data_IF_260337889124
#
_entry.id   IF_260337889124
#
_cell.length_a   1.000
_cell.length_b   1.000
_cell.length_c   1.000
_cell.angle_alpha   90.00
_cell.angle_beta   90.00
_cell.angle_gamma   90.00
#
_symmetry.space_group_name_H-M   'P 1'
#
loop_
_entity.id
_entity.type
_entity.pdbx_description
1 polymer ?
#
# COMPACT_ATOMS: atom_id res chain seq x y z
N UNK A 1 -16.76 7.62 2.22
CA UNK A 1 -16.42 6.70 3.05
C UNK A 1 -14.87 6.64 3.72
N UNK A 2 -15.11 6.48 5.18
CA UNK A 2 -14.02 6.95 5.80
C UNK A 2 -14.32 8.43 6.62
N UNK A 3 -15.36 9.15 6.01
CA UNK A 3 -15.57 10.59 6.82
C UNK A 3 -15.80 10.50 8.36
N UNK A 4 -16.77 9.54 8.76
CA UNK A 4 -16.81 9.62 9.97
C UNK A 4 -15.92 9.29 10.99
N UNK A 5 -14.63 8.73 10.46
CA UNK A 5 -13.26 7.85 11.32
C UNK A 5 -12.48 9.28 10.96
N UNK A 6 -12.43 10.37 10.54
CA UNK A 6 -11.82 11.95 10.42
C UNK A 6 -12.57 12.40 11.11
N UNK A 7 -13.89 12.43 11.69
CA UNK A 7 -14.68 12.94 12.22
C UNK A 7 -14.58 13.25 14.13
N UNK A 8 -14.61 11.70 13.89
CA UNK A 8 -14.91 11.24 15.60
C UNK A 8 -13.84 10.87 15.95
N UNK A 9 -12.41 10.33 15.04
CA UNK A 9 -11.23 10.22 15.35
C UNK A 9 -10.14 10.61 14.32
N UNK A 10 -10.01 11.71 14.23
CA UNK A 10 -9.02 12.48 13.40
C UNK A 10 -7.43 12.09 13.99
N UNK A 11 -6.73 12.11 15.09
CA UNK A 11 -5.55 11.28 15.26
C UNK A 11 -5.23 9.91 14.82
N UNK A 12 -5.99 8.91 14.62
CA UNK A 12 -6.67 7.39 14.10
C UNK A 12 -5.28 7.96 12.97
N UNK A 13 -5.29 8.56 11.98
CA UNK A 13 -4.75 8.76 10.97
C UNK A 13 -2.71 9.15 10.86
N UNK A 14 -2.73 9.55 12.43
CA UNK A 14 -1.19 9.53 12.53
C UNK A 14 -0.19 8.38 12.52
N UNK A 15 -0.93 6.70 12.13
CA UNK A 15 -0.20 6.38 11.91
C UNK A 15 -0.26 5.96 10.87
N UNK A 16 -0.45 6.08 9.91
CA UNK A 16 -0.51 6.21 8.52
C UNK A 16 0.42 6.84 7.70
N UNK A 17 1.56 5.83 6.81
CA UNK A 17 2.84 6.27 6.50
C UNK A 17 2.20 5.96 4.84
N UNK A 18 2.89 7.08 3.71
CA UNK A 18 2.40 6.15 2.78
C UNK A 18 4.08 6.23 2.00
N UNK A 19 3.96 5.44 0.78
CA UNK A 19 5.14 4.75 0.23
C UNK A 19 5.07 5.09 -0.92
N UNK A 20 5.64 5.79 -1.42
CA UNK A 20 5.34 5.53 -3.19
C UNK A 20 6.05 4.50 -3.88
N UNK A 21 5.12 3.41 -4.47
CA UNK A 21 5.87 2.43 -5.77
C UNK A 21 4.71 1.35 -6.39
N UNK A 22 5.27 0.72 -7.62
CA UNK A 22 4.82 -0.20 -8.02
C UNK A 22 4.74 -1.85 -7.81
N UNK A 23 3.90 -2.32 -7.63
CA UNK A 23 3.70 -3.73 -7.04
C UNK A 23 4.37 -4.42 -8.55
N UNK A 24 4.22 -4.46 -9.60
CA UNK A 24 4.65 -4.99 -10.99
C UNK A 24 6.17 -4.70 -10.97
N UNK A 25 6.89 -3.77 -10.39
CA UNK A 25 8.17 -3.65 -10.48
C UNK A 25 9.21 -4.35 -9.46
N UNK A 26 10.37 -4.39 -9.85
CA UNK A 26 11.61 -5.41 -8.90
C UNK A 26 11.29 -3.97 -7.74
N UNK A 27 11.49 -4.87 -6.20
CA UNK A 27 11.61 -4.21 -4.93
C UNK A 27 10.41 -3.28 -4.52
N UNK A 28 9.11 -3.95 -5.46
CA UNK A 28 8.17 -2.63 -5.83
C UNK A 28 7.77 -1.79 -5.86
N UNK A 29 9.23 -0.84 -6.70
CA UNK A 29 9.26 0.45 -7.30
C UNK A 29 9.79 1.13 -6.12
N UNK A 30 9.84 0.59 -5.09
CA UNK A 30 9.93 1.32 -3.74
C UNK A 30 11.82 1.98 -3.84
N UNK A 31 11.95 3.11 -3.09
CA UNK A 31 12.98 3.73 -3.15
C UNK A 31 13.72 2.73 -2.12
N UNK A 32 14.93 2.83 -2.34
CA UNK A 32 15.80 2.15 -1.45
C UNK A 32 15.87 1.68 -0.14
N UNK A 33 15.65 3.33 0.76
CA UNK A 33 15.50 3.45 1.95
C UNK A 33 14.31 3.45 2.24
N UNK A 34 13.47 3.25 1.88
CA UNK A 34 11.79 2.76 2.04
C UNK A 34 12.00 1.54 2.18
N UNK A 35 12.56 0.34 1.22
CA UNK A 35 12.12 -0.72 1.45
C UNK A 35 12.95 -1.44 2.53
N UNK A 36 14.61 -1.33 2.45
CA UNK A 36 15.28 -0.95 3.84
C UNK A 36 14.41 -0.70 5.29
N UNK A 37 13.61 0.40 5.45
CA UNK A 37 12.69 0.24 6.30
C UNK A 37 11.86 -0.62 6.70
N UNK A 38 10.91 -1.03 5.47
CA UNK A 38 9.88 -1.70 5.72
C UNK A 38 10.28 -3.37 5.74
N UNK A 39 11.84 -3.71 5.17
CA UNK A 39 11.88 -5.00 5.42
C UNK A 39 13.07 -5.43 7.01
N UNK A 40 13.55 -4.15 7.34
CA UNK A 40 13.57 -4.06 9.11
C UNK A 40 12.25 -4.11 10.29
N UNK A 41 11.16 -3.52 9.92
CA UNK A 41 10.50 -3.24 10.59
C UNK A 41 9.03 -4.05 10.33
N UNK A 42 8.72 -3.88 9.55
CA UNK A 42 7.37 -4.98 9.05
C UNK A 42 7.25 -6.43 9.92
N UNK A 43 6.57 -6.20 10.85
CA UNK A 43 6.07 -7.78 11.16
C UNK A 43 4.48 -8.69 10.38
N UNK A 44 4.03 -7.74 9.73
CA UNK A 44 3.09 -8.40 8.81
C UNK A 44 2.51 -7.43 7.73
N UNK A 45 2.38 -8.49 6.38
CA UNK A 45 1.95 -7.90 4.74
C UNK A 45 0.56 -8.14 4.43
N UNK A 46 -0.22 -7.41 4.49
CA UNK A 46 -1.74 -7.59 3.12
C UNK A 46 -1.49 -7.28 1.76
N UNK A 47 -1.57 -8.28 1.00
CA UNK A 47 -0.95 -8.24 -0.20
C UNK A 47 -2.28 -8.40 -0.79
N UNK A 48 -3.38 -6.95 -1.07
CA UNK A 48 -4.25 -7.07 -1.39
C UNK A 48 -4.34 -6.07 -2.78
N UNK A 49 -3.23 -6.18 -3.32
CA UNK A 49 -3.04 -4.92 -4.65
C UNK A 49 -3.35 -5.75 -5.70
N UNK A 50 -4.43 -5.41 -6.87
CA UNK A 50 -4.48 -6.19 -7.60
C UNK A 50 -5.65 -5.17 -8.78
N UNK A 51 -4.69 -5.14 -10.62
CA UNK A 51 -5.91 -4.98 -10.84
C UNK A 51 -7.10 -5.74 -11.32
N UNK A 52 -8.38 -5.04 -10.70
CA UNK A 52 -9.62 -6.02 -11.20
C UNK A 52 -10.52 -5.48 -12.07
N UNK A 53 -9.97 -5.58 -13.25
CA UNK A 53 -11.18 -5.21 -14.45
C UNK A 53 -11.82 -6.59 -15.30
N UNK A 54 -12.67 -6.76 -14.95
CA UNK A 54 -13.46 -8.45 -15.50
C UNK A 54 -13.99 -8.10 -16.96
N UNK A 55 -13.63 -7.26 -18.22
CA UNK A 55 -13.86 -6.68 -19.25
C UNK A 55 -12.38 -7.03 -19.77
N UNK A 56 -10.91 -6.72 -19.21
CA UNK A 56 -10.05 -7.15 -20.62
C UNK A 56 -9.51 -8.34 -20.76
N UNK A 57 -9.13 -8.81 -21.99
CA UNK A 57 -8.87 -10.49 -22.12
C UNK A 57 -7.77 -10.81 -21.20
N UNK A 58 -7.44 -11.71 -21.05
CA UNK A 58 -6.55 -12.67 -20.51
C UNK A 58 -5.30 -12.07 -21.31
N UNK A 59 -4.61 -11.43 -20.75
CA UNK A 59 -2.93 -11.21 -21.34
C UNK A 59 -2.13 -12.56 -20.74
N UNK A 60 -1.56 -13.38 -21.25
CA UNK A 60 -0.56 -14.03 -21.20
C UNK A 60 0.61 -13.58 -21.47
#
# INVERSE_FOLDING_TARGET
>A
CFERLREEYPSSLNKLSVVEGDVREEKLGLKSSDYELLASEVTIVFHAAATVRFNESLRF
#
